data_IF_118446492570
#
_entry.id   IF_118446492570
#
_cell.length_a   1.000
_cell.length_b   1.000
_cell.length_c   1.000
_cell.angle_alpha   90.00
_cell.angle_beta   90.00
_cell.angle_gamma   90.00
#
_symmetry.space_group_name_H-M   'P 1'
#
loop_
_entity.id
_entity.type
_entity.pdbx_description
1 polymer ?
#
# COMPACT_ATOMS: atom_id res chain seq x y z
N UNK A 1 12.34 -11.54 -18.05
CA UNK A 1 11.87 -11.18 -17.09
C UNK A 1 11.57 -9.62 -17.21
N UNK A 2 10.24 -9.04 -16.57
CA UNK A 2 9.95 -8.20 -16.51
C UNK A 2 10.63 -7.20 -15.93
N UNK A 3 11.29 -6.04 -16.83
CA UNK A 3 11.48 -5.03 -16.23
C UNK A 3 10.79 -3.79 -15.29
N UNK A 4 9.19 -3.82 -15.96
CA UNK A 4 8.95 -2.80 -15.93
C UNK A 4 8.52 -2.04 -14.84
N UNK A 5 8.58 -0.75 -14.23
CA UNK A 5 8.53 -0.42 -12.62
C UNK A 5 7.15 -0.63 -12.26
N UNK A 6 6.69 -0.73 -10.99
CA UNK A 6 5.12 -0.74 -10.76
C UNK A 6 4.30 -0.03 -10.80
N UNK A 7 3.32 0.16 -11.23
CA UNK A 7 2.40 1.34 -11.17
C UNK A 7 1.93 2.03 -10.06
N UNK A 8 2.26 3.31 -9.81
CA UNK A 8 2.24 3.99 -8.65
C UNK A 8 0.52 4.80 -8.29
N UNK A 9 0.20 5.38 -7.21
CA UNK A 9 -0.38 6.36 -7.36
C UNK A 9 -0.28 7.37 -5.98
N UNK A 10 -0.37 8.47 -5.83
CA UNK A 10 0.46 9.42 -5.21
C UNK A 10 -0.62 9.40 -4.10
N UNK A 11 -0.29 9.80 -2.65
CA UNK A 11 -1.04 10.13 -1.87
C UNK A 11 -2.13 11.33 -1.62
N UNK A 12 -2.34 11.89 -2.89
CA UNK A 12 -3.29 13.15 -3.07
C UNK A 12 -4.43 12.17 -3.81
N UNK A 13 -3.58 11.69 -4.82
CA UNK A 13 -4.78 10.97 -5.40
C UNK A 13 -5.54 9.87 -4.88
N UNK A 14 -4.87 9.40 -3.62
CA UNK A 14 -5.35 8.20 -2.96
C UNK A 14 -6.75 8.39 -1.94
N UNK A 15 -6.24 10.28 -1.60
CA UNK A 15 -7.16 10.42 -0.51
C UNK A 15 -8.34 10.81 -1.59
N UNK A 16 -7.90 11.19 -2.39
CA UNK A 16 -9.44 12.11 -3.12
C UNK A 16 -10.40 10.48 -3.32
N UNK A 17 -10.02 9.60 -3.97
CA UNK A 17 -10.57 8.31 -4.04
C UNK A 17 -11.32 7.93 -3.09
N UNK A 18 -10.18 8.09 -1.64
CA UNK A 18 -11.14 7.58 -0.27
C UNK A 18 -11.94 8.34 0.05
N UNK A 19 -11.97 9.55 -0.36
CA UNK A 19 -12.94 10.90 -0.13
C UNK A 19 -14.45 10.83 -0.79
N UNK A 20 -13.99 10.28 -2.10
CA UNK A 20 -15.06 10.03 -3.34
C UNK A 20 -15.73 8.50 -3.06
N UNK A 21 -15.52 7.66 -2.06
CA UNK A 21 -16.00 6.52 -2.11
C UNK A 21 -15.76 5.46 -2.87
N UNK A 22 -14.21 5.41 -3.27
CA UNK A 22 -13.58 4.51 -4.47
C UNK A 22 -12.57 4.16 -4.00
N UNK A 23 -12.81 3.06 -3.05
CA UNK A 23 -11.88 2.73 -1.78
C UNK A 23 -11.51 1.69 -2.72
N UNK A 24 -10.34 1.41 -2.97
CA UNK A 24 -9.53 -0.12 -3.15
C UNK A 24 -9.28 -0.77 -2.03
N UNK A 25 -8.64 -2.04 -2.03
CA UNK A 25 -8.39 -3.34 -0.87
C UNK A 25 -6.62 -2.57 -0.66
N UNK A 26 -6.59 -1.90 0.58
CA UNK A 26 -4.95 -1.43 1.30
C UNK A 26 -4.61 -2.30 1.90
N UNK A 27 -3.28 -2.82 1.62
CA UNK A 27 -2.66 -3.71 2.15
C UNK A 27 -1.36 -2.46 2.65
N UNK A 28 -1.14 -3.10 3.69
CA UNK A 28 -0.16 -2.39 4.91
C UNK A 28 1.06 -3.45 5.08
N UNK A 29 2.27 -3.29 4.34
CA UNK A 29 3.36 -4.72 4.07
C UNK A 29 4.52 -4.06 5.93
N UNK A 30 3.83 -2.76 6.72
CA UNK A 30 4.75 -2.72 8.02
C UNK A 30 4.97 -3.54 8.62
N UNK A 31 5.38 -3.90 9.71
CA UNK A 31 5.65 -4.52 10.85
C UNK A 31 4.25 -3.87 11.81
N UNK A 32 4.12 -5.06 12.73
CA UNK A 32 2.79 -4.37 13.22
C UNK A 32 2.84 -3.31 14.24
N UNK A 33 3.96 -2.70 14.72
CA UNK A 33 4.15 -1.95 15.61
C UNK A 33 4.11 -0.37 15.14
N UNK A 34 4.28 -0.40 13.47
CA UNK A 34 3.91 0.69 12.72
C UNK A 34 2.87 1.68 12.76
N UNK A 35 1.74 0.69 12.51
CA UNK A 35 0.42 1.57 12.51
C UNK A 35 0.13 2.54 13.45
N UNK A 36 0.65 1.93 14.96
CA UNK A 36 0.39 2.69 15.87
C UNK A 36 1.21 4.03 15.92
N UNK A 37 2.20 3.93 15.46
CA UNK A 37 3.00 5.35 15.03
C UNK A 37 2.16 6.18 14.16
N UNK A 38 2.12 6.01 13.11
CA UNK A 38 1.55 6.69 12.31
C UNK A 38 0.69 5.89 10.81
N UNK A 39 -0.49 6.13 10.69
CA UNK A 39 -0.91 5.45 9.97
C UNK A 39 -2.09 6.40 8.74
N UNK A 40 -2.35 5.64 7.79
CA UNK A 40 -3.09 6.41 7.11
C UNK A 40 -4.93 5.80 7.25
N UNK A 41 -6.26 7.43 7.45
CA UNK A 41 -6.99 6.65 7.75
C UNK A 41 -7.47 4.85 7.40
N UNK A 42 -8.25 4.83 8.28
CA UNK A 42 -9.01 3.39 8.56
C UNK A 42 -9.86 3.23 7.05
N UNK A 43 -10.15 2.34 6.18
CA UNK A 43 -11.10 1.78 5.10
C UNK A 43 -10.61 0.10 5.39
N UNK A 44 -10.72 -0.71 6.46
CA UNK A 44 -10.27 -1.21 6.20
C UNK A 44 -8.85 -2.44 5.62
N UNK A 45 -7.93 -1.57 6.08
CA UNK A 45 -6.71 -2.23 5.61
C UNK A 45 -6.03 -3.50 6.25
N UNK A 46 -5.88 -4.49 5.51
CA UNK A 46 -4.96 -5.63 6.05
C UNK A 46 -3.47 -5.65 6.16
N UNK A 47 -3.44 -6.14 6.96
CA UNK A 47 -1.68 -5.59 7.46
C UNK A 47 -0.99 -7.35 6.99
N UNK A 48 -0.43 -7.38 6.39
CA UNK A 48 0.55 -8.74 5.99
C UNK A 48 2.14 -8.17 6.07
N UNK A 49 2.44 -7.94 7.25
CA UNK A 49 3.96 -7.99 6.95
C UNK A 49 5.04 -8.34 5.99
N UNK A 50 6.28 -7.70 5.62
CA UNK A 50 7.11 -8.16 4.39
C UNK A 50 7.46 -9.89 4.68
N UNK A 51 7.60 -9.78 6.15
CA UNK A 51 8.21 -11.30 6.36
C UNK A 51 7.71 -12.74 5.96
N UNK A 52 5.95 -12.14 6.18
CA UNK A 52 4.99 -13.20 6.24
C UNK A 52 4.42 -12.87 4.35
N UNK A 53 4.75 -12.08 3.58
CA UNK A 53 3.54 -12.00 2.74
C UNK A 53 3.83 -12.54 1.57
N UNK A 54 4.49 -13.34 1.34
CA UNK A 54 4.74 -14.67 0.15
C UNK A 54 3.64 -15.80 0.86
N UNK A 55 3.75 -16.31 2.25
CA UNK A 55 3.06 -17.30 2.61
C UNK A 55 1.53 -16.75 2.49
N UNK A 56 1.36 -15.34 2.40
CA UNK A 56 -0.05 -15.17 2.49
C UNK A 56 -0.66 -14.35 1.63
N UNK A 57 0.08 -13.94 0.13
CA UNK A 57 -0.98 -13.87 -0.94
C UNK A 57 -2.35 -14.45 -0.97
N UNK A 58 -2.08 -15.43 -0.49
CA UNK A 58 -3.75 -16.31 -0.66
C UNK A 58 -4.72 -15.73 -0.09
N UNK A 59 -4.33 -14.83 0.88
CA UNK A 59 -5.44 -14.46 1.20
C UNK A 59 -5.68 -13.03 0.82
N UNK A 60 -5.23 -12.64 -0.48
CA UNK A 60 -5.95 -11.73 -1.42
C UNK A 60 -6.49 -12.56 -3.00
N UNK A 61 -7.47 -11.04 -3.22
CA UNK A 61 -8.13 -11.70 -4.43
C UNK A 61 -7.46 -10.81 -6.17
N UNK A 62 -7.12 -11.90 -6.88
CA UNK A 62 -6.29 -11.30 -7.85
C UNK A 62 -6.77 -10.15 -8.86
N UNK A 63 -7.82 -10.67 -8.74
CA UNK A 63 -9.00 -9.31 -9.23
C UNK A 63 -9.37 -8.27 -8.61
N UNK A 64 -9.05 -7.94 -7.54
CA UNK A 64 -9.42 -7.25 -6.66
C UNK A 64 -7.85 -5.87 -7.48
N UNK A 65 -8.71 -4.56 -7.20
CA UNK A 65 -7.64 -3.46 -6.86
C UNK A 65 -7.05 -3.20 -5.76
N UNK A 66 -6.09 -3.43 -5.42
CA UNK A 66 -4.99 -2.99 -4.46
C UNK A 66 -3.75 -1.82 -4.68
N UNK A 67 -3.90 -1.13 -3.54
CA UNK A 67 -2.90 -0.28 -3.49
C UNK A 67 -1.95 -1.11 -1.76
N UNK A 68 -0.71 -1.06 -1.94
CA UNK A 68 -0.04 -1.33 -1.45
C UNK A 68 0.76 -0.35 -0.82
N UNK A 69 1.34 -0.03 0.66
CA UNK A 69 2.18 0.73 0.88
C UNK A 69 2.93 0.58 2.65
N UNK A 70 4.18 1.09 2.80
CA UNK A 70 4.68 0.71 3.89
C UNK A 70 5.11 2.39 4.49
N UNK A 71 6.47 2.42 4.91
CA UNK A 71 6.66 3.82 5.76
C UNK A 71 7.17 4.54 4.23
N UNK A 72 8.13 4.34 2.97
CA UNK A 72 8.52 5.17 2.23
C UNK A 72 8.22 4.74 0.64
N UNK A 73 7.97 3.37 0.86
CA UNK A 73 7.08 2.59 -0.34
C UNK A 73 8.34 1.81 -1.50
N UNK A 74 9.43 1.38 -0.24
CA UNK A 74 10.07 0.17 -0.96
C UNK A 74 10.16 -0.74 -0.45
N UNK A 75 9.00 -0.89 0.53
CA UNK A 75 8.76 -2.31 1.07
C UNK A 75 7.64 -2.64 0.36
N UNK A 76 6.82 -1.66 0.04
CA UNK A 76 5.23 -2.29 -0.66
C UNK A 76 5.85 -2.48 -2.07
N UNK A 77 6.82 -1.27 -2.63
CA UNK A 77 7.16 -1.82 -4.06
C UNK A 77 7.71 -3.33 -4.61
N UNK A 78 8.20 -4.22 -3.73
CA UNK A 78 8.84 -5.55 -3.63
C UNK A 78 7.61 -6.57 -3.61
N UNK A 79 6.13 -6.11 -2.42
CA UNK A 79 5.60 -6.98 -2.52
C UNK A 79 4.21 -6.71 -3.35
N UNK A 80 4.24 -5.25 -4.31
CA UNK A 80 3.39 -5.57 -5.17
C UNK A 80 4.10 -5.80 -6.84
N UNK A 81 5.32 -6.12 -6.66
CA UNK A 81 6.27 -7.00 -8.01
C UNK A 81 5.74 -8.16 -7.65
N UNK A 82 5.76 -8.99 -6.56
CA UNK A 82 5.56 -10.09 -5.92
C UNK A 82 3.90 -10.42 -6.49
N UNK A 83 3.11 -9.69 -6.21
CA UNK A 83 1.80 -9.99 -6.67
C UNK A 83 1.62 -10.18 -8.57
N UNK A 84 2.14 -8.78 -9.24
CA UNK A 84 1.97 -8.66 -10.24
C UNK A 84 3.09 -10.10 -11.04
N UNK A 85 3.71 -10.56 -10.46
CA UNK A 85 4.38 -11.64 -10.93
C UNK A 85 3.28 -12.86 -10.48
N UNK A 86 2.53 -12.99 -9.78
CA UNK A 86 1.48 -14.15 -8.96
C UNK A 86 0.21 -13.68 -9.55
N UNK A 87 0.10 -13.03 -11.07
CA UNK A 87 -0.82 -12.40 -11.96
C UNK A 87 -2.19 -11.62 -12.08
N UNK A 88 -1.59 -10.60 -10.42
CA UNK A 88 -2.48 -9.96 -10.09
C UNK A 88 -2.77 -9.24 -10.95
N UNK A 89 -3.79 -8.32 -11.35
CA UNK A 89 -3.77 -7.37 -12.53
C UNK A 89 -3.83 -5.76 -12.21
N UNK A 90 -4.54 -5.57 -11.06
CA UNK A 90 -4.71 -4.19 -10.78
C UNK A 90 -3.82 -3.86 -9.20
N UNK A 91 -2.75 -3.80 -9.30
CA UNK A 91 -2.09 -3.77 -8.35
C UNK A 91 -1.28 -2.17 -8.25
N UNK A 92 -1.10 -1.37 -7.18
CA UNK A 92 -0.39 -0.06 -7.48
C UNK A 92 0.45 -0.10 -6.15
N UNK A 93 1.58 1.09 -5.93
CA UNK A 93 2.27 1.10 -4.60
C UNK A 93 1.74 2.53 -4.41
N UNK A 94 1.61 3.06 -2.92
CA UNK A 94 1.66 4.21 -2.87
C UNK A 94 3.25 5.06 -2.81
N UNK A 95 3.24 6.12 -3.89
CA UNK A 95 4.14 6.48 -4.34
C UNK A 95 4.82 7.34 -2.67
N UNK A 96 5.87 6.94 -2.21
CA UNK A 96 6.47 7.89 -0.89
C UNK A 96 5.80 7.07 0.12
N UNK A 97 4.76 6.59 0.36
CA UNK A 97 4.12 5.81 1.84
C UNK A 97 3.43 6.50 2.48
N UNK A 98 3.65 6.25 4.07
CA UNK A 98 3.22 6.84 4.76
C UNK A 98 3.84 8.35 5.18
N UNK A 99 5.13 8.56 4.49
CA UNK A 99 5.62 9.42 4.78
C UNK A 99 5.23 10.86 4.03
N UNK A 100 5.04 9.88 2.06
CA UNK A 100 4.24 10.79 1.14
C UNK A 100 2.94 11.52 1.67
N UNK A 101 2.16 10.39 2.50
CA UNK A 101 0.64 10.79 3.47
C UNK A 101 0.97 11.69 4.30
N UNK A 102 1.98 11.92 5.07
CA UNK A 102 2.29 13.16 5.92
C UNK A 102 2.37 14.27 5.12
N UNK A 103 3.29 14.09 4.44
CA UNK A 103 3.78 15.48 3.46
C UNK A 103 2.66 16.38 3.08
N UNK A 104 1.69 15.29 1.63
CA UNK A 104 0.99 15.53 1.09
C UNK A 104 -1.19 16.06 1.52
N UNK A 105 -1.14 15.27 2.77
CA UNK A 105 -2.30 15.06 2.86
C UNK A 105 -2.59 15.24 4.47
N UNK A 106 -1.79 15.01 5.51
CA UNK A 106 -1.76 15.11 6.88
C UNK A 106 -0.67 15.89 7.33
N UNK A 107 -0.34 16.81 7.31
CA UNK A 107 1.26 17.24 7.60
C UNK A 107 0.93 17.37 9.40
N UNK A 108 0.12 16.72 10.23
CA UNK A 108 0.06 16.86 11.17
C UNK A 108 0.01 15.83 12.16
N UNK A 109 0.26 14.20 11.20
CA UNK A 109 0.39 12.93 11.37
C UNK A 109 2.02 12.99 12.10
N UNK A 110 2.05 11.56 13.07
CA UNK A 110 3.44 11.73 13.66
C UNK A 110 4.46 11.37 12.85
N UNK A 111 5.41 11.90 12.95
CA UNK A 111 7.10 11.35 11.89
C UNK A 111 7.32 10.22 12.36
N UNK A 112 7.91 9.40 11.73
CA UNK A 112 8.43 8.10 12.17
C UNK A 112 10.29 8.04 11.32
#
# INVERSE_FOLDING_TARGET
MNQDPVPEITATELNRRLGADDVPVLVDVREPHEPGIADLPQHGQVLIPTREFMDRISELEPESEIVLYCRSGARSEWAAKLLLQAGFSSVLNLRGGVLAWRAEVDPTMQAY
#
